data_IF_557739633187
#
_entry.id   IF_557739633187
#
_cell.length_a   1.000
_cell.length_b   1.000
_cell.length_c   1.000
_cell.angle_alpha   90.00
_cell.angle_beta   90.00
_cell.angle_gamma   90.00
#
_symmetry.space_group_name_H-M   'P 1'
#
loop_
_entity.id
_entity.type
_entity.pdbx_description
1 polymer ?
#
# COMPACT_ATOMS: atom_id res chain seq x y z
N UNK A 1 12.15 -9.33 25.79
CA UNK A 1 11.12 -9.94 24.74
C UNK A 1 10.30 -8.60 24.93
N UNK A 2 9.62 -7.79 24.34
CA UNK A 2 8.66 -6.39 24.32
C UNK A 2 7.57 -6.91 24.63
N UNK A 3 6.75 -7.12 26.03
CA UNK A 3 5.42 -7.16 25.78
C UNK A 3 4.35 -7.46 24.80
N UNK A 4 4.75 -6.67 23.44
CA UNK A 4 3.98 -6.17 23.18
C UNK A 4 4.02 -7.05 21.60
N UNK A 5 5.51 -7.62 21.23
CA UNK A 5 6.16 -8.65 20.41
C UNK A 5 5.36 -10.00 20.61
N UNK A 6 5.38 -10.84 21.79
CA UNK A 6 5.01 -11.37 22.23
C UNK A 6 3.72 -11.65 22.29
N UNK A 7 3.05 -10.59 22.30
CA UNK A 7 1.49 -10.43 22.16
C UNK A 7 1.35 -10.55 20.74
N UNK A 8 2.01 -9.87 20.06
CA UNK A 8 1.53 -10.15 18.18
C UNK A 8 2.08 -11.89 18.51
N UNK A 9 2.86 -11.60 18.23
CA UNK A 9 3.34 -13.58 17.71
C UNK A 9 2.50 -14.32 18.12
N UNK A 10 1.64 -14.37 19.35
CA UNK A 10 0.33 -14.70 20.22
C UNK A 10 -0.60 -14.52 18.67
N UNK A 11 -1.16 -13.56 18.33
CA UNK A 11 -2.36 -12.83 17.47
C UNK A 11 -2.03 -13.88 16.20
N UNK A 12 -0.64 -13.45 15.71
CA UNK A 12 -0.32 -14.20 14.49
C UNK A 12 -0.54 -15.32 14.37
N UNK A 13 -0.45 -16.34 15.34
CA UNK A 13 -0.64 -17.81 15.86
C UNK A 13 -2.02 -18.43 15.76
N UNK A 14 -2.46 -17.42 16.51
CA UNK A 14 -4.46 -17.44 16.43
C UNK A 14 -4.66 -17.15 15.03
N UNK A 15 -4.40 -16.33 14.32
CA UNK A 15 -5.14 -15.78 13.08
C UNK A 15 -4.54 -17.22 11.99
N UNK A 16 -3.00 -17.93 12.24
CA UNK A 16 -2.42 -18.93 11.66
C UNK A 16 -3.76 -19.87 11.69
N UNK A 17 -3.67 -20.59 12.89
CA UNK A 17 -4.68 -21.57 13.34
C UNK A 17 -5.80 -21.71 12.72
N UNK A 18 -6.34 -19.96 12.70
CA UNK A 18 -7.90 -20.11 12.23
C UNK A 18 -8.12 -20.29 10.55
N UNK A 19 -6.90 -19.50 10.01
CA UNK A 19 -6.89 -19.74 8.81
C UNK A 19 -6.70 -21.60 8.17
N UNK A 20 -6.07 -22.53 8.56
CA UNK A 20 -6.12 -23.56 8.49
C UNK A 20 -7.34 -24.82 9.10
N UNK A 21 -8.21 -24.37 9.86
CA UNK A 21 -9.03 -25.28 10.02
C UNK A 21 -10.45 -24.88 8.65
N UNK A 22 -10.30 -24.04 7.98
CA UNK A 22 -11.52 -23.84 7.04
C UNK A 22 -10.71 -25.00 5.98
N UNK A 23 -9.45 -25.66 6.04
CA UNK A 23 -9.24 -26.01 4.73
C UNK A 23 -9.25 -27.58 4.69
N UNK A 24 -9.43 -28.30 6.43
CA UNK A 24 -9.19 -29.75 6.35
C UNK A 24 -10.65 -30.77 6.91
N UNK A 25 -11.51 -29.75 6.17
CA UNK A 25 -13.19 -30.27 6.04
C UNK A 25 -13.29 -31.17 4.47
N UNK A 26 -12.65 -31.71 3.85
CA UNK A 26 -12.78 -32.65 2.32
C UNK A 26 -12.19 -34.06 2.93
N UNK A 27 -13.39 -34.84 3.97
CA UNK A 27 -13.43 -35.82 3.81
C UNK A 27 -14.29 -36.81 5.08
N UNK A 28 -15.81 -36.15 4.07
CA UNK A 28 -16.80 -37.11 4.24
C UNK A 28 -18.02 -36.72 3.64
N UNK A 29 -18.94 -36.86 2.69
CA UNK A 29 -20.46 -36.82 2.64
C UNK A 29 -21.15 -35.39 2.70
N UNK A 30 -21.83 -35.12 1.68
CA UNK A 30 -23.36 -34.64 1.67
C UNK A 30 -23.21 -33.24 1.48
N UNK A 31 -23.45 -32.61 -0.21
CA UNK A 31 -24.10 -32.11 -0.75
C UNK A 31 -24.97 -30.72 0.02
N UNK A 32 -24.27 -29.93 0.35
CA UNK A 32 -24.24 -28.27 1.07
C UNK A 32 -23.10 -27.84 1.02
N UNK A 33 -22.75 -27.11 0.15
CA UNK A 33 -21.20 -26.18 0.24
C UNK A 33 -21.40 -24.82 -0.77
N UNK A 34 -22.47 -24.38 -0.09
CA UNK A 34 -22.44 -22.72 -0.78
C UNK A 34 -22.91 -21.93 0.07
N UNK A 35 -21.92 -20.92 0.88
CA UNK A 35 -22.49 -19.86 1.22
C UNK A 35 -22.55 -19.70 2.97
N UNK A 36 -21.06 -19.91 3.44
CA UNK A 36 -20.43 -19.57 4.95
C UNK A 36 -19.41 -19.84 5.33
N UNK A 37 -17.99 -18.72 4.53
CA UNK A 37 -17.06 -17.95 4.86
C UNK A 37 -16.29 -16.58 5.26
N UNK A 38 -16.81 -15.70 4.92
CA UNK A 38 -16.80 -14.57 4.99
C UNK A 38 -16.57 -14.19 6.46
N UNK A 39 -17.40 -14.38 7.42
CA UNK A 39 -16.84 -13.98 8.95
C UNK A 39 -15.80 -14.52 9.70
N UNK A 40 -15.41 -15.55 9.42
CA UNK A 40 -13.85 -16.08 9.77
C UNK A 40 -13.04 -15.54 8.95
N UNK A 41 -12.57 -15.00 7.68
CA UNK A 41 -11.65 -13.95 7.01
C UNK A 41 -11.77 -12.73 7.84
N UNK A 42 -12.77 -12.59 8.14
CA UNK A 42 -12.76 -11.08 8.46
C UNK A 42 -11.96 -11.02 9.81
N UNK A 43 -12.90 -12.27 10.87
CA UNK A 43 -11.72 -12.20 12.01
C UNK A 43 -10.03 -12.67 11.84
N UNK A 44 -9.82 -13.44 10.72
CA UNK A 44 -8.01 -13.50 10.98
C UNK A 44 -7.75 -11.91 10.44
N UNK A 45 -8.52 -11.33 9.50
CA UNK A 45 -7.75 -10.29 9.07
C UNK A 45 -7.71 -9.45 9.97
N UNK A 46 -8.48 -9.13 11.30
CA UNK A 46 -8.36 -8.11 12.60
C UNK A 46 -7.63 -8.55 13.37
N UNK A 47 -7.15 -10.10 13.18
CA UNK A 47 -5.91 -10.69 14.50
C UNK A 47 -4.45 -10.33 13.86
N UNK A 48 -4.14 -10.06 11.90
CA UNK A 48 -3.37 -9.81 12.03
C UNK A 48 -3.06 -8.18 11.67
N UNK A 49 -4.25 -6.78 11.74
CA UNK A 49 -4.03 -5.81 12.40
C UNK A 49 -3.97 -5.52 13.64
N UNK A 50 -4.47 -6.31 13.82
CA UNK A 50 -3.72 -6.09 15.91
C UNK A 50 -2.55 -6.27 16.38
N UNK A 51 -2.41 -7.27 15.47
CA UNK A 51 -0.82 -8.07 15.58
C UNK A 51 0.57 -6.68 15.01
N UNK A 52 0.09 -6.50 13.85
CA UNK A 52 0.79 -5.10 13.28
C UNK A 52 0.91 -3.75 13.98
N UNK A 53 -0.52 -3.72 14.89
CA UNK A 53 -0.61 -2.48 15.40
C UNK A 53 0.66 -2.99 17.07
N UNK A 54 0.52 -3.55 17.26
CA UNK A 54 1.60 -4.39 18.53
C UNK A 54 3.24 -4.52 17.91
N UNK A 55 3.27 -5.04 17.11
CA UNK A 55 4.33 -4.49 16.43
C UNK A 55 4.76 -3.52 15.75
N UNK A 56 4.07 -2.72 16.01
CA UNK A 56 4.52 -1.23 15.45
C UNK A 56 4.93 -0.69 16.78
N UNK A 57 3.78 -1.24 17.86
CA UNK A 57 4.00 -0.57 19.46
C UNK A 57 5.20 -0.71 19.83
N UNK A 58 5.90 -2.12 19.56
CA UNK A 58 7.21 -3.17 19.80
C UNK A 58 8.74 -1.89 19.06
N UNK A 59 8.10 -0.98 18.22
CA UNK A 59 9.50 -0.53 16.82
C UNK A 59 9.87 -1.87 16.24
N UNK A 60 8.99 -3.01 16.09
CA UNK A 60 9.62 -4.60 14.78
C UNK A 60 9.02 -3.79 13.50
N UNK A 61 9.20 -3.05 12.93
CA UNK A 61 8.37 -2.61 11.73
C UNK A 61 8.34 -3.45 10.89
N UNK A 62 9.76 -4.49 10.31
CA UNK A 62 9.28 -5.32 9.21
C UNK A 62 8.30 -6.54 9.56
N UNK A 63 8.25 -7.33 10.88
CA UNK A 63 6.91 -7.92 10.87
C UNK A 63 6.08 -7.14 11.29
N UNK A 64 5.72 -6.01 11.79
CA UNK A 64 4.41 -5.44 11.32
C UNK A 64 3.91 -5.03 9.83
N UNK A 65 4.88 -4.98 9.19
CA UNK A 65 5.01 -4.42 7.95
C UNK A 65 3.95 -6.10 6.80
N UNK A 66 4.90 -7.41 7.45
CA UNK A 66 4.30 -8.60 7.12
C UNK A 66 3.04 -9.02 7.68
N UNK A 67 2.70 -8.36 8.84
CA UNK A 67 1.37 -8.73 9.19
C UNK A 67 0.24 -8.27 8.39
N UNK A 68 0.81 -6.60 8.24
CA UNK A 68 -0.82 -5.57 7.14
C UNK A 68 -0.88 -6.01 5.91
N UNK A 69 0.67 -6.70 5.64
CA UNK A 69 0.52 -7.55 4.10
C UNK A 69 -0.05 -9.09 3.69
N UNK A 70 -0.46 -9.48 5.36
CA UNK A 70 -0.99 -10.95 5.08
C UNK A 70 -2.57 -10.59 5.41
N UNK A 71 -3.28 -9.25 5.93
CA UNK A 71 -3.99 -8.73 6.33
C UNK A 71 -4.62 -8.54 5.00
N UNK A 72 -3.90 -7.58 4.11
CA UNK A 72 -4.17 -6.83 2.76
C UNK A 72 -4.54 -8.44 1.55
N UNK A 73 -3.47 -9.54 1.80
CA UNK A 73 -3.58 -10.66 0.92
C UNK A 73 -4.97 -11.24 1.19
N UNK A 74 -5.51 -11.46 2.40
CA UNK A 74 -6.53 -11.94 2.42
C UNK A 74 -7.75 -11.27 2.34
N UNK A 75 -7.83 -9.93 2.43
CA UNK A 75 -8.77 -8.76 1.94
C UNK A 75 -9.15 -9.02 0.44
N UNK A 76 -7.88 -9.26 0.00
CA UNK A 76 -8.00 -9.29 -1.54
C UNK A 76 -9.06 -10.84 -1.84
N UNK A 77 -8.40 -11.99 -1.21
CA UNK A 77 -9.02 -13.39 -1.46
C UNK A 77 -10.28 -13.14 -0.77
N UNK A 78 -11.39 -11.76 -0.02
CA UNK A 78 -12.19 -11.36 0.10
C UNK A 78 -13.27 -10.58 -1.01
N UNK A 79 -12.40 -10.72 -1.96
CA UNK A 79 -12.89 -9.73 -3.14
C UNK A 79 -13.16 -7.92 -2.47
N UNK A 80 -12.81 -7.44 -0.99
CA UNK A 80 -13.14 -6.48 -0.52
C UNK A 80 -11.39 -5.75 -1.04
N UNK A 81 -11.77 -5.02 -2.19
CA UNK A 81 -11.04 -4.08 -2.69
C UNK A 81 -10.25 -3.06 -2.17
N UNK A 82 -11.19 -2.72 -1.10
CA UNK A 82 -11.42 -1.42 -0.40
C UNK A 82 -10.05 -1.33 0.77
N UNK A 83 -10.73 -2.57 1.32
CA UNK A 83 -9.90 -2.46 2.53
C UNK A 83 -8.74 -2.96 2.36
N UNK A 84 -8.43 -4.19 1.48
CA UNK A 84 -7.27 -4.29 1.05
C UNK A 84 -6.20 -3.48 0.53
N UNK A 85 -6.63 -2.45 -0.60
CA UNK A 85 -5.37 -1.56 -0.47
C UNK A 85 -5.39 -0.18 0.74
N UNK A 86 -6.23 -0.24 1.72
CA UNK A 86 -6.15 0.37 2.85
C UNK A 86 -4.75 -0.51 3.41
N UNK A 87 -4.50 -2.01 3.73
CA UNK A 87 -3.73 -2.80 4.27
C UNK A 87 -2.31 -2.31 3.93
N UNK A 88 -2.39 -2.20 2.59
CA UNK A 88 -1.29 -2.42 1.59
C UNK A 88 -0.45 -0.63 1.87
N UNK A 89 -1.25 0.00 2.08
CA UNK A 89 -1.53 1.18 2.72
C UNK A 89 -0.49 1.39 3.87
N UNK A 90 -1.06 1.07 4.77
CA UNK A 90 -0.68 0.69 6.55
C UNK A 90 0.60 -0.02 6.11
N UNK A 91 0.83 -1.23 5.20
CA UNK A 91 2.13 -1.54 5.42
C UNK A 91 3.19 -0.88 4.84
N UNK A 92 3.45 0.18 3.78
CA UNK A 92 3.63 1.01 3.35
C UNK A 92 4.53 1.98 4.49
N UNK A 93 3.79 2.28 5.04
CA UNK A 93 4.13 3.13 6.09
C UNK A 93 5.16 2.98 7.41
N UNK A 94 4.95 1.18 7.10
CA UNK A 94 5.45 0.75 8.25
C UNK A 94 7.07 -0.09 7.77
N UNK A 95 7.11 0.35 6.06
CA UNK A 95 7.79 -0.33 5.36
C UNK A 95 8.75 0.64 5.51
N UNK A 96 8.12 1.75 4.93
CA UNK A 96 8.94 3.18 4.96
C UNK A 96 9.97 3.35 6.12
N UNK A 97 10.18 2.91 7.27
CA UNK A 97 11.38 3.30 8.04
C UNK A 97 12.36 2.29 8.19
N UNK A 98 12.07 1.05 7.24
CA UNK A 98 13.19 0.04 7.20
C UNK A 98 13.74 -0.12 6.16
N UNK A 99 12.42 -0.39 5.21
CA UNK A 99 12.69 -0.77 3.76
C UNK A 99 11.87 -0.02 3.04
N UNK A 100 12.46 1.34 2.05
CA UNK A 100 11.82 2.03 1.12
C UNK A 100 11.86 1.62 0.22
N UNK A 101 11.76 0.29 -0.01
CA UNK A 101 11.94 -0.65 -1.17
C UNK A 101 10.31 -1.14 -1.37
N UNK A 102 10.28 -1.97 -0.62
CA UNK A 102 9.09 -3.02 0.08
C UNK A 102 8.14 -1.83 0.39
N UNK A 103 8.00 -0.65 0.78
CA UNK A 103 7.33 0.75 0.73
C UNK A 103 6.57 1.07 -0.53
N UNK A 104 7.31 1.01 -1.53
CA UNK A 104 7.05 1.30 -2.92
C UNK A 104 6.42 0.50 -3.44
N UNK A 105 6.52 -0.92 -3.12
CA UNK A 105 5.85 -2.24 -4.10
C UNK A 105 4.85 -2.30 -3.30
N UNK A 106 4.76 -2.10 -2.11
CA UNK A 106 3.45 -1.78 -1.43
C UNK A 106 2.04 -1.08 -1.59
N UNK A 107 3.02 -0.01 -2.14
CA UNK A 107 1.91 1.40 -2.60
C UNK A 107 1.95 0.71 -3.70
N UNK A 108 2.57 0.40 -4.82
CA UNK A 108 2.06 0.27 -6.33
C UNK A 108 0.79 -0.55 -6.03
N UNK A 109 0.96 -2.16 -5.42
CA UNK A 109 -0.43 -2.40 -5.22
C UNK A 109 -1.69 -1.85 -5.03
N UNK A 110 -1.70 -0.73 -3.83
CA UNK A 110 -2.95 -0.22 -3.52
C UNK A 110 -3.05 0.47 -4.25
N UNK A 111 -2.30 1.41 -5.56
CA UNK A 111 -2.10 2.02 -6.47
C UNK A 111 -3.18 1.39 -7.54
N UNK A 112 -2.61 0.40 -7.75
CA UNK A 112 -3.48 -0.80 -8.86
C UNK A 112 -4.61 -1.04 -8.50
N UNK A 113 -5.11 -1.43 -7.21
CA UNK A 113 -6.31 -1.66 -6.59
C UNK A 113 -7.50 -0.10 -7.03
N UNK A 114 -6.47 0.88 -6.10
CA UNK A 114 -7.60 2.01 -6.53
C UNK A 114 -7.39 2.56 -7.85
N UNK A 115 -6.68 2.20 -8.59
CA UNK A 115 -7.11 2.42 -10.48
C UNK A 115 -7.75 1.88 -10.54
N UNK A 116 -8.05 0.48 -10.38
CA UNK A 116 -9.40 -0.46 -10.96
C UNK A 116 -10.75 -0.40 -10.28
N UNK A 117 -10.78 0.63 -9.30
CA UNK A 117 -12.09 1.26 -8.30
C UNK A 117 -12.56 2.88 -8.81
N UNK A 118 -11.65 3.05 -9.85
CA UNK A 118 -11.62 4.33 -10.37
C UNK A 118 -11.84 5.65 -9.25
N UNK A 119 -10.54 5.53 -8.83
CA UNK A 119 -10.31 6.20 -7.27
C UNK A 119 -9.01 7.12 -7.55
N UNK A 120 -8.89 7.64 -8.66
CA UNK A 120 -7.87 7.88 -9.50
C UNK A 120 -7.11 9.29 -8.42
N UNK A 121 -7.89 9.86 -7.98
CA UNK A 121 -7.38 11.02 -6.36
C UNK A 121 -6.54 10.46 -5.83
N UNK A 122 -7.03 9.20 -5.27
CA UNK A 122 -6.32 9.00 -4.24
C UNK A 122 -4.98 7.63 -4.92
N UNK A 123 -5.17 6.83 -5.71
CA UNK A 123 -3.76 6.61 -6.93
C UNK A 123 -3.15 7.71 -7.07
N UNK A 124 -3.41 8.98 -7.52
CA UNK A 124 -2.44 10.28 -7.36
C UNK A 124 -1.86 10.36 -5.93
N UNK A 125 -2.25 10.87 -5.20
CA UNK A 125 -1.94 11.21 -3.92
C UNK A 125 -0.58 9.56 -3.69
N UNK A 126 -1.03 8.86 -3.68
CA UNK A 126 -0.16 7.56 -3.53
C UNK A 126 1.24 7.41 -4.39
N UNK A 127 1.33 7.94 -5.66
CA UNK A 127 1.84 8.07 -6.95
C UNK A 127 3.12 9.27 -6.36
N UNK A 128 2.57 10.56 -5.82
CA UNK A 128 3.25 11.57 -4.71
C UNK A 128 4.06 11.21 -4.16
N UNK A 129 3.13 10.22 -3.02
CA UNK A 129 4.36 9.16 -1.96
C UNK A 129 5.49 8.53 -2.35
N UNK A 130 4.86 7.61 -3.81
CA UNK A 130 6.52 7.14 -4.22
C UNK A 130 6.83 8.23 -4.37
N UNK A 131 6.69 9.14 -5.12
CA UNK A 131 8.06 9.73 -5.92
C UNK A 131 8.62 11.04 -4.80
N UNK A 132 8.40 11.10 -3.45
CA UNK A 132 8.64 11.65 -2.28
C UNK A 132 9.60 10.74 -1.92
N UNK A 133 9.23 9.45 -1.88
CA UNK A 133 10.40 7.98 -1.52
C UNK A 133 11.72 8.25 -2.14
N UNK A 134 10.90 8.34 -3.55
CA UNK A 134 12.36 7.55 -4.85
C UNK A 134 13.14 9.16 -4.62
N UNK A 135 12.52 10.50 -4.78
CA UNK A 135 13.85 11.24 -4.23
C UNK A 135 14.42 10.93 -2.93
N UNK A 136 13.51 11.10 -1.78
CA UNK A 136 14.31 11.83 -0.59
C UNK A 136 14.99 9.71 -0.12
N UNK A 137 14.79 9.01 -0.43
CA UNK A 137 15.18 7.75 0.45
C UNK A 137 15.92 6.88 -0.67
N UNK A 138 15.65 6.89 -1.95
CA UNK A 138 16.67 6.08 -2.60
C UNK A 138 17.53 6.61 -3.35
N UNK A 139 17.01 8.17 -3.88
CA UNK A 139 17.86 9.43 -4.55
C UNK A 139 17.61 8.84 -5.88
N UNK A 140 16.54 7.88 -6.47
CA UNK A 140 16.19 7.78 -7.88
C UNK A 140 15.22 8.95 -8.01
N UNK A 141 16.17 10.11 -8.51
CA UNK A 141 15.02 11.19 -9.35
C UNK A 141 14.50 10.84 -10.58
N UNK A 142 14.83 9.91 -11.41
CA UNK A 142 14.46 9.49 -13.02
C UNK A 142 12.97 8.50 -12.26
N UNK A 143 13.40 8.16 -11.39
CA UNK A 143 11.91 7.20 -10.90
C UNK A 143 10.52 8.45 -10.11
N UNK A 144 11.51 9.20 -9.48
CA UNK A 144 10.50 10.11 -9.39
C UNK A 144 9.54 11.00 -9.71
N UNK A 145 10.34 11.38 -11.19
CA UNK A 145 9.89 12.26 -12.04
C UNK A 145 8.65 11.24 -12.62
N UNK A 146 9.61 10.16 -13.10
CA UNK A 146 8.18 9.29 -13.51
C UNK A 146 6.92 9.42 -12.88
N UNK A 147 6.59 9.08 -11.07
CA UNK A 147 5.74 8.82 -10.51
C UNK A 147 5.05 10.37 -10.49
N UNK A 148 5.50 11.74 -10.56
CA UNK A 148 4.81 12.90 -10.03
C UNK A 148 3.88 13.15 -11.51
N UNK A 149 4.73 12.87 -12.92
CA UNK A 149 4.28 13.00 -13.88
C UNK A 149 2.77 12.28 -14.04
N UNK A 150 2.82 10.93 -13.47
CA UNK A 150 1.91 9.89 -13.74
C UNK A 150 0.42 10.75 -12.68
N UNK A 151 1.27 11.31 -11.15
CA UNK A 151 -0.14 11.59 -10.70
C UNK A 151 -0.41 13.39 -11.29
N UNK A 152 0.26 13.92 -11.82
CA UNK A 152 -0.16 15.21 -12.36
C UNK A 152 -1.24 14.77 -13.56
N UNK A 153 -0.95 13.85 -14.35
CA UNK A 153 -1.52 13.08 -15.31
C UNK A 153 -3.36 12.71 -14.68
N UNK A 154 -3.44 12.21 -13.75
CA UNK A 154 -4.50 11.77 -12.79
C UNK A 154 -5.16 12.68 -12.39
N UNK A 155 -3.96 14.15 -11.88
CA UNK A 155 -5.19 14.87 -11.23
C UNK A 155 -5.23 16.13 -12.20
N UNK A 156 -5.18 15.93 -13.27
CA UNK A 156 -5.75 16.72 -14.65
C UNK A 156 -6.97 15.83 -15.39
N UNK A 157 -6.71 14.81 -15.69
CA UNK A 157 -7.92 13.86 -15.46
C UNK A 157 -9.16 14.36 -14.89
N UNK A 158 -8.79 14.32 -13.55
CA UNK A 158 -10.00 14.65 -12.29
C UNK A 158 -10.39 16.39 -12.21
N UNK A 159 -9.74 16.81 -12.98
CA UNK A 159 -10.22 18.34 -12.96
C UNK A 159 -9.59 19.42 -11.72
N UNK A 160 -8.59 18.82 -11.19
CA UNK A 160 -7.79 19.04 -9.62
C UNK A 160 -6.23 19.66 -10.54
N UNK A 161 -6.11 21.06 -11.56
CA UNK A 161 -5.87 22.11 -11.61
C UNK A 161 -4.70 22.15 -10.49
N UNK A 162 -4.99 22.60 -9.59
CA UNK A 162 -4.13 22.92 -8.04
C UNK A 162 -3.24 21.75 -8.15
N UNK A 163 -3.83 20.68 -8.17
CA UNK A 163 -2.99 19.15 -7.38
C UNK A 163 -1.73 19.08 -8.61
N UNK A 164 -2.26 18.91 -9.75
CA UNK A 164 -1.62 18.90 -11.20
C UNK A 164 -0.30 19.93 -11.38
N UNK A 165 -0.96 21.08 -11.20
CA UNK A 165 0.67 21.96 -10.86
C UNK A 165 1.33 21.48 -9.88
N UNK A 166 1.10 21.48 -8.62
CA UNK A 166 2.10 20.96 -7.30
C UNK A 166 3.08 19.08 -8.27
N UNK A 167 2.12 18.88 -9.10
CA UNK A 167 3.19 17.90 -9.19
C UNK A 167 4.04 18.32 -10.63
N UNK A 168 3.51 19.10 -11.28
CA UNK A 168 4.56 19.38 -12.05
C UNK A 168 5.59 20.43 -11.94
N UNK A 169 5.43 21.26 -10.71
CA UNK A 169 6.24 22.23 -10.19
C UNK A 169 7.89 21.29 -9.77
N UNK A 170 6.75 20.08 -8.90
CA UNK A 170 7.84 19.06 -8.71
C UNK A 170 8.44 18.46 -9.88
N UNK A 171 8.45 17.87 -10.77
CA UNK A 171 8.90 17.46 -12.09
C UNK A 171 9.86 18.09 -12.50
N UNK A 172 9.43 19.46 -12.50
CA UNK A 172 10.16 20.99 -13.71
C UNK A 172 11.67 20.67 -12.78
N UNK A 173 10.85 21.31 -11.16
CA UNK A 173 12.77 21.14 -10.10
C UNK A 173 13.33 19.71 -10.23
N UNK A 174 12.92 18.99 -10.58
CA UNK A 174 13.80 17.39 -10.40
C UNK A 174 14.20 17.27 -11.79
N UNK A 175 13.84 17.57 -13.14
CA UNK A 175 14.27 18.04 -14.25
C UNK A 175 15.82 18.94 -14.31
N UNK A 176 15.34 20.50 -13.63
CA UNK A 176 16.34 20.74 -13.61
C UNK A 176 17.87 20.48 -13.15
N UNK A 177 17.30 19.51 -11.57
CA UNK A 177 18.88 19.26 -10.96
C UNK A 177 19.18 17.94 -11.59
N UNK A 178 18.31 16.72 -12.89
CA UNK A 178 19.07 16.36 -13.85
C UNK A 178 20.08 17.04 -15.00
N UNK A 179 19.96 18.13 -15.42
CA UNK A 179 20.38 19.47 -16.11
C UNK A 179 19.68 19.21 -17.32
N UNK A 180 18.04 18.52 -16.94
CA UNK A 180 17.21 18.74 -18.38
C UNK A 180 16.62 19.72 -18.40
N UNK A 181 17.33 20.95 -18.52
CA UNK A 181 17.04 22.80 -18.98
C UNK A 181 15.89 22.70 -19.67
N UNK A 182 15.31 21.89 -20.59
CA UNK A 182 14.11 21.99 -21.99
C UNK A 182 12.81 21.60 -21.22
N UNK A 183 13.07 20.36 -20.45
CA UNK A 183 11.98 19.57 -20.18
C UNK A 183 11.71 20.74 -19.15
N UNK A 184 12.30 21.60 -18.39
CA UNK A 184 12.12 22.01 -17.10
C UNK A 184 11.63 23.25 -17.61
N UNK A 185 11.86 24.07 -18.15
CA UNK A 185 11.44 25.86 -18.76
C UNK A 185 10.01 25.70 -19.76
N UNK A 186 9.73 24.24 -20.63
CA UNK A 186 8.62 23.70 -21.04
C UNK A 186 7.16 23.45 -19.57
N UNK A 187 7.68 22.61 -18.97
CA UNK A 187 6.80 22.47 -17.71
C UNK A 187 6.58 23.90 -17.00
N UNK A 188 8.00 24.59 -16.83
CA UNK A 188 7.43 26.24 -16.17
C UNK A 188 6.52 27.15 -16.76
N UNK A 189 6.37 27.13 -18.39
CA UNK A 189 5.64 28.07 -18.91
C UNK A 189 4.19 27.74 -19.08
N UNK A 190 3.64 26.11 -18.66
CA UNK A 190 2.65 25.74 -18.65
C UNK A 190 1.76 25.60 -17.64
N UNK A 191 2.71 26.13 -16.50
CA UNK A 191 2.36 26.49 -15.27
C UNK A 191 2.16 27.57 -14.48
#
# INVERSE_FOLDING_TARGET
MDENEKKARELIAEAQKKNKKGFFSFGLGSFFTFHFSSDKTDEVISLYEKAGNCFKMAHNWTEAGNAFLEAANLSLSQKSKHDAATHYVNASLVFKKDDPKKSIQCLTKAIEIYTEMGRFTIAAKHHMTIAEICEKDLVDIEQAIRHYEQAADYYKGEESSSSAMKCQLAVAQLASQLGQCDKAANLFEEV
#
